data_IF_182505456206
#
_entry.id   IF_182505456206
#
_cell.length_a   1.000
_cell.length_b   1.000
_cell.length_c   1.000
_cell.angle_alpha   90.00
_cell.angle_beta   90.00
_cell.angle_gamma   90.00
#
_symmetry.space_group_name_H-M   'P 1'
#
loop_
_entity.id
_entity.type
_entity.pdbx_description
1 polymer ?
#
# COMPACT_ATOMS: atom_id res chain seq x y z
N UNK A 1 -32.69 -5.30 12.39
CA UNK A 1 -31.68 -6.07 11.24
C UNK A 1 -31.85 -7.63 11.72
N UNK A 2 -31.88 -8.27 10.45
CA UNK A 2 -31.36 -9.46 10.64
C UNK A 2 -30.22 -10.09 11.12
N UNK A 3 -30.36 -11.20 11.88
CA UNK A 3 -28.92 -11.64 13.36
C UNK A 3 -28.73 -12.74 11.87
N UNK A 4 -27.37 -12.77 12.38
CA UNK A 4 -26.69 -14.55 11.32
C UNK A 4 -25.70 -14.49 12.62
N UNK A 5 -25.18 -15.55 12.42
CA UNK A 5 -24.26 -16.14 13.74
C UNK A 5 -23.30 -16.79 12.45
N UNK A 6 -21.82 -16.86 12.76
CA UNK A 6 -20.97 -17.54 11.96
C UNK A 6 -19.40 -17.82 12.81
N UNK A 7 -19.39 -19.68 12.21
CA UNK A 7 -17.90 -19.28 13.02
C UNK A 7 -16.79 -18.51 12.92
N UNK A 8 -16.72 -18.15 11.82
CA UNK A 8 -15.47 -17.49 11.50
C UNK A 8 -15.43 -16.21 10.05
N UNK A 9 -15.78 -15.08 10.79
CA UNK A 9 -16.08 -14.27 9.72
C UNK A 9 -14.45 -13.83 8.96
N UNK A 10 -14.69 -13.37 8.03
CA UNK A 10 -13.18 -12.62 7.66
C UNK A 10 -13.72 -11.41 6.88
N UNK A 11 -13.09 -9.89 7.35
CA UNK A 11 -13.73 -8.80 6.33
C UNK A 11 -12.57 -8.22 5.43
N UNK A 12 -12.70 -8.39 4.22
CA UNK A 12 -11.41 -8.05 3.21
C UNK A 12 -11.53 -9.06 2.48
N UNK A 13 -11.04 -9.05 1.11
CA UNK A 13 -11.19 -9.76 -0.16
C UNK A 13 -9.80 -10.12 -0.61
N UNK A 14 -8.71 -9.29 -0.09
CA UNK A 14 -7.64 -9.10 -0.63
C UNK A 14 -6.05 -10.22 -0.34
N UNK A 15 -5.15 -10.03 -0.61
CA UNK A 15 -4.59 -11.77 -0.62
C UNK A 15 -4.25 -12.28 0.83
N UNK A 16 -4.96 -11.67 1.86
CA UNK A 16 -4.80 -11.93 3.15
C UNK A 16 -5.57 -12.29 3.53
N UNK A 17 -7.27 -11.89 3.18
CA UNK A 17 -8.60 -12.34 3.10
C UNK A 17 -8.37 -13.93 2.50
N UNK A 18 -8.28 -13.76 1.40
CA UNK A 18 -8.13 -14.83 0.95
C UNK A 18 -7.24 -15.97 0.96
N UNK A 19 -6.10 -15.82 1.74
CA UNK A 19 -5.73 -16.65 2.27
C UNK A 19 -6.11 -17.12 3.75
N UNK A 20 -6.43 -16.28 4.62
CA UNK A 20 -7.37 -16.68 5.23
C UNK A 20 -8.18 -17.67 5.05
N UNK A 21 -9.20 -17.19 4.27
CA UNK A 21 -10.51 -18.19 3.87
C UNK A 21 -10.10 -19.48 3.36
N UNK A 22 -8.98 -19.89 2.47
CA UNK A 22 -8.33 -20.92 2.26
C UNK A 22 -7.76 -21.91 3.45
N UNK A 23 -7.75 -21.43 4.52
CA UNK A 23 -7.19 -22.04 5.49
C UNK A 23 -8.08 -22.46 6.37
N UNK A 24 -8.98 -21.36 6.58
CA UNK A 24 -10.50 -21.21 7.62
C UNK A 24 -11.09 -22.53 6.98
N UNK A 25 -11.56 -22.82 5.54
CA UNK A 25 -12.25 -23.36 4.89
C UNK A 25 -11.76 -25.12 5.04
N UNK A 26 -10.22 -25.03 4.82
CA UNK A 26 -9.59 -26.59 5.04
C UNK A 26 -9.20 -26.75 6.55
N UNK A 27 -9.66 -25.76 7.60
CA UNK A 27 -9.69 -26.45 9.08
C UNK A 27 -11.43 -26.53 9.50
N UNK A 28 -12.13 -26.93 8.72
CA UNK A 28 -13.53 -26.94 8.38
C UNK A 28 -13.64 -25.73 9.30
N UNK A 29 -13.97 -24.81 9.58
CA UNK A 29 -14.64 -23.52 10.07
C UNK A 29 -15.75 -22.69 9.67
N UNK A 30 -15.76 -23.35 7.94
CA UNK A 30 -16.67 -23.23 7.33
C UNK A 30 -17.22 -21.23 7.00
N UNK A 31 -15.88 -20.72 6.86
CA UNK A 31 -15.73 -18.93 7.14
C UNK A 31 -16.57 -18.42 5.84
N UNK A 32 -17.51 -17.01 6.37
CA UNK A 32 -17.78 -15.97 5.41
C UNK A 32 -17.22 -15.32 5.34
N UNK A 33 -16.67 -14.47 4.10
CA UNK A 33 -16.14 -13.73 3.67
C UNK A 33 -16.69 -12.63 3.00
N UNK A 34 -16.13 -11.22 3.62
CA UNK A 34 -17.33 -9.82 2.68
C UNK A 34 -16.29 -9.05 1.89
N UNK A 35 -16.52 -8.91 0.95
CA UNK A 35 -15.36 -9.00 0.22
C UNK A 35 -14.92 -7.17 0.00
N UNK A 36 -15.94 -6.41 0.43
CA UNK A 36 -16.01 -4.79 0.48
C UNK A 36 -16.67 -4.38 -1.00
N UNK A 37 -15.78 -2.67 -0.62
CA UNK A 37 -16.39 -1.95 -2.37
C UNK A 37 -15.35 -2.72 -3.98
N UNK A 38 -14.27 -3.00 -3.06
CA UNK A 38 -13.23 -3.31 -4.05
C UNK A 38 -12.84 -5.11 -4.13
N UNK A 39 -13.55 -5.98 -4.45
CA UNK A 39 -13.13 -6.95 -4.82
C UNK A 39 -11.76 -7.72 -5.36
N UNK A 40 -10.63 -8.50 -4.61
CA UNK A 40 -9.31 -8.78 -4.82
C UNK A 40 -8.92 -8.03 -4.11
N UNK A 41 -8.89 -6.78 -3.86
CA UNK A 41 -8.51 -5.10 -3.15
C UNK A 41 -7.15 -5.00 -4.28
N UNK A 42 -6.18 -3.94 -3.76
CA UNK A 42 -5.14 -3.39 -4.22
C UNK A 42 -4.26 -4.00 -5.33
N UNK A 43 -4.49 -5.49 -5.50
CA UNK A 43 -3.43 -6.27 -6.50
C UNK A 43 -4.58 -5.91 -7.65
N UNK A 44 -5.92 -5.65 -7.88
CA UNK A 44 -6.60 -5.70 -9.26
C UNK A 44 -6.61 -4.28 -9.80
N UNK A 45 -5.75 -3.03 -9.04
CA UNK A 45 -5.35 -2.09 -9.89
C UNK A 45 -4.02 -2.38 -10.36
N UNK A 46 -3.03 -3.32 -9.94
CA UNK A 46 -1.80 -3.53 -10.56
C UNK A 46 -1.72 -4.54 -11.97
N UNK A 47 -1.13 -4.16 -13.13
CA UNK A 47 -0.94 -4.83 -13.88
C UNK A 47 -0.25 -5.98 -13.75
N UNK A 48 1.33 -6.24 -13.24
CA UNK A 48 1.87 -7.63 -13.25
C UNK A 48 2.28 -7.36 -12.01
N UNK A 49 2.51 -8.72 -11.25
CA UNK A 49 2.54 -9.47 -9.96
C UNK A 49 3.81 -10.21 -10.46
N UNK A 50 5.10 -10.36 -10.20
CA UNK A 50 6.31 -10.09 -9.98
C UNK A 50 7.11 -11.03 -9.10
N UNK A 51 6.35 -10.77 -7.85
CA UNK A 51 7.16 -11.34 -6.73
C UNK A 51 6.44 -11.71 -5.68
N UNK A 52 5.26 -12.63 -6.16
CA UNK A 52 4.65 -13.27 -6.01
C UNK A 52 5.09 -14.85 -5.75
N UNK A 53 5.65 -15.82 -4.79
CA UNK A 53 5.87 -16.95 -5.41
C UNK A 53 4.94 -17.97 -6.05
N UNK A 54 5.17 -18.62 -7.18
CA UNK A 54 4.33 -20.01 -7.50
C UNK A 54 4.22 -18.91 -9.12
N UNK A 55 4.65 -17.97 -9.46
CA UNK A 55 4.38 -17.44 -11.10
C UNK A 55 5.31 -16.98 -11.38
N UNK A 56 6.36 -17.88 -12.00
CA UNK A 56 7.70 -17.73 -12.37
C UNK A 56 7.51 -16.34 -14.02
N UNK A 57 6.81 -16.46 -14.31
CA UNK A 57 6.60 -15.65 -15.14
C UNK A 57 5.90 -14.17 -15.13
N UNK A 58 5.40 -14.41 -13.82
CA UNK A 58 4.42 -12.85 -13.07
C UNK A 58 2.68 -13.35 -13.61
N UNK A 59 2.43 -12.59 -13.15
CA UNK A 59 0.96 -12.82 -13.36
C UNK A 59 -0.05 -11.61 -13.25
N UNK A 60 -1.49 -10.82 -14.10
CA UNK A 60 -1.52 -9.96 -13.93
C UNK A 60 -2.59 -9.75 -12.37
N UNK A 61 -2.39 -8.77 -11.56
CA UNK A 61 -3.14 -8.75 -10.28
C UNK A 61 -5.07 -9.40 -10.26
N UNK A 62 -5.47 -8.92 -11.07
CA UNK A 62 -6.64 -9.17 -11.10
C UNK A 62 -6.50 -10.52 -11.49
N UNK A 63 -5.78 -11.39 -12.37
CA UNK A 63 -6.35 -12.74 -12.56
C UNK A 63 -5.64 -13.94 -11.35
N UNK A 64 -4.56 -13.31 -10.82
CA UNK A 64 -3.72 -13.26 -9.45
C UNK A 64 -4.53 -14.01 -8.52
N UNK A 65 -6.15 -12.50 -8.25
CA UNK A 65 -7.03 -12.54 -6.78
C UNK A 65 -7.97 -13.12 -7.30
N UNK A 66 -8.24 -13.27 -8.73
CA UNK A 66 -9.44 -14.35 -9.24
C UNK A 66 -8.42 -15.63 -8.59
N UNK A 67 -7.94 -16.26 -9.01
CA UNK A 67 -7.28 -17.75 -8.89
C UNK A 67 -7.58 -17.76 -6.95
N UNK A 68 -6.84 -17.27 -6.52
CA UNK A 68 -7.18 -17.24 -4.80
C UNK A 68 -8.60 -16.91 -3.93
N UNK A 69 -9.78 -16.29 -5.18
CA UNK A 69 -10.86 -16.14 -5.07
C UNK A 69 -11.95 -17.98 -5.20
N UNK A 70 -11.21 -18.26 -6.60
CA UNK A 70 -11.39 -20.05 -6.69
C UNK A 70 -11.08 -20.80 -6.07
N UNK A 71 -10.11 -20.69 -5.26
CA UNK A 71 -9.54 -21.07 -4.12
C UNK A 71 -10.21 -21.30 -3.23
N UNK A 72 -10.26 -20.20 -3.16
CA UNK A 72 -11.43 -20.12 -1.10
C UNK A 72 -12.23 -20.80 -1.72
N UNK A 73 -13.22 -20.58 -2.20
CA UNK A 73 -14.02 -21.03 -2.99
C UNK A 73 -14.23 -22.59 -2.68
N UNK A 74 -13.70 -23.13 -3.77
CA UNK A 74 -13.60 -24.88 -3.68
C UNK A 74 -13.21 -25.15 -2.39
N UNK A 75 -12.46 -24.71 -0.68
CA UNK A 75 -12.84 -25.04 0.27
C UNK A 75 -13.74 -24.81 1.03
N UNK A 76 -14.82 -24.22 0.81
CA UNK A 76 -16.29 -23.90 0.93
C UNK A 76 -16.16 -22.77 1.99
N UNK A 77 -15.29 -21.47 1.07
CA UNK A 77 -15.37 -20.50 1.50
C UNK A 77 -16.86 -19.39 1.07
N UNK A 78 -17.73 -19.20 1.80
CA UNK A 78 -19.10 -18.54 1.61
C UNK A 78 -18.31 -17.08 1.21
N UNK A 79 -18.49 -16.60 0.45
CA UNK A 79 -17.91 -15.23 -0.05
C UNK A 79 -19.34 -14.68 -0.54
N UNK A 80 -19.18 -13.47 -0.23
CA UNK A 80 -20.11 -12.06 -0.02
C UNK A 80 -19.84 -11.06 -0.44
N UNK A 81 -20.39 -9.73 -1.09
CA UNK A 81 -20.76 -8.81 -1.16
C UNK A 81 -21.11 -8.07 -0.07
N UNK A 82 -20.42 -7.24 0.22
CA UNK A 82 -21.26 -5.96 1.75
C UNK A 82 -19.70 -5.18 1.88
N UNK A 83 -20.31 -3.98 2.84
CA UNK A 83 -19.11 -3.62 3.78
C UNK A 83 -19.71 -3.66 4.91
N UNK A 84 -18.63 -3.88 5.95
CA UNK A 84 -18.16 -4.06 7.62
C UNK A 84 -18.39 -2.18 7.76
N UNK A 85 -19.64 -1.79 8.39
CA UNK A 85 -19.90 -0.54 8.47
C UNK A 85 -19.51 -0.12 10.05
N UNK A 86 -19.91 -1.18 10.98
CA UNK A 86 -19.65 -0.88 12.24
C UNK A 86 -19.53 -2.61 12.98
N UNK A 87 -18.60 -2.39 14.32
CA UNK A 87 -17.93 -3.62 14.47
C UNK A 87 -18.52 -2.68 16.34
N UNK A 88 -18.60 -3.95 16.96
CA UNK A 88 -18.83 -4.22 18.65
C UNK A 88 -17.83 -5.90 19.01
N UNK A 89 -16.27 -5.10 19.30
CA UNK A 89 -15.84 -6.57 19.61
C UNK A 89 -15.78 -6.30 21.27
N UNK A 90 -16.60 -5.57 22.36
CA UNK A 90 -16.99 -5.56 23.24
C UNK A 90 -17.53 -6.46 24.29
N UNK A 91 -17.89 -7.82 23.02
CA UNK A 91 -18.81 -9.07 23.97
C UNK A 91 -18.58 -9.90 23.13
N UNK A 92 -18.87 -11.11 23.23
CA UNK A 92 -18.84 -12.42 23.04
C UNK A 92 -19.84 -12.89 22.39
N UNK A 93 -20.18 -13.26 21.45
CA UNK A 93 -19.70 -12.90 20.19
C UNK A 93 -19.62 -12.04 19.27
N UNK A 94 -18.60 -11.63 19.24
CA UNK A 94 -18.54 -10.18 17.85
C UNK A 94 -19.24 -9.75 17.38
N UNK A 95 -19.96 -8.51 17.43
CA UNK A 95 -21.05 -8.08 16.52
C UNK A 95 -20.22 -6.99 15.39
N UNK A 96 -20.51 -7.56 14.34
CA UNK A 96 -20.22 -6.78 12.92
C UNK A 96 -21.58 -6.64 12.05
N UNK A 97 -21.78 -5.47 11.76
CA UNK A 97 -22.68 -4.66 11.28
C UNK A 97 -22.36 -5.06 9.41
N UNK A 98 -23.30 -5.12 8.44
CA UNK A 98 -22.72 -5.11 7.41
C UNK A 98 -23.92 -4.26 6.68
N UNK A 99 -23.44 -3.09 5.36
CA UNK A 99 -24.08 -2.62 4.91
C UNK A 99 -25.04 -1.35 5.71
N UNK A 100 -24.80 -1.31 6.98
CA UNK A 100 -25.83 -0.80 7.98
C UNK A 100 -27.25 -1.93 8.07
N UNK A 101 -27.28 -2.91 7.53
CA UNK A 101 -28.84 -3.91 7.62
C UNK A 101 -28.80 -4.95 8.28
N UNK A 102 -27.24 -5.34 8.26
CA UNK A 102 -27.86 -6.70 9.14
C UNK A 102 -26.23 -7.04 9.94
N UNK A 103 -26.69 -8.08 10.99
CA UNK A 103 -25.74 -7.98 11.90
C UNK A 103 -25.13 -9.44 11.77
N UNK A 104 -24.17 -9.79 11.95
CA UNK A 104 -22.95 -11.32 12.07
C UNK A 104 -22.81 -11.17 12.93
N UNK A 105 -22.89 -12.15 14.00
CA UNK A 105 -22.83 -12.33 15.43
C UNK A 105 -21.16 -13.45 14.78
N UNK A 106 -20.14 -13.28 15.03
CA UNK A 106 -18.86 -14.03 14.62
C UNK A 106 -18.22 -14.67 15.92
N UNK A 107 -18.00 -15.99 16.16
CA UNK A 107 -17.18 -16.43 17.22
C UNK A 107 -15.55 -16.31 16.75
N UNK A 108 -15.37 -16.23 15.79
CA UNK A 108 -14.00 -15.52 15.18
C UNK A 108 -13.91 -14.21 14.13
N UNK A 109 -13.13 -13.34 14.45
CA UNK A 109 -13.17 -12.62 13.63
C UNK A 109 -11.79 -12.44 12.55
N UNK A 110 -11.64 -12.07 11.87
CA UNK A 110 -10.24 -11.72 10.75
C UNK A 110 -10.64 -10.46 10.19
N UNK A 111 -9.77 -9.55 10.41
CA UNK A 111 -9.62 -8.10 9.81
C UNK A 111 -8.62 -8.09 8.47
N UNK A 112 -8.71 -8.32 7.46
CA UNK A 112 -8.28 -8.26 6.54
C UNK A 112 -8.46 -7.18 5.55
N UNK A 113 -8.77 -6.27 6.19
CA UNK A 113 -9.42 -4.43 5.00
C UNK A 113 -7.92 -3.53 4.31
N UNK A 114 -6.64 -4.37 4.56
CA UNK A 114 -5.62 -3.75 4.13
C UNK A 114 -5.60 -2.56 4.49
N UNK A 115 -4.65 -1.56 3.58
CA UNK A 115 -4.61 -0.39 3.38
C UNK A 115 -4.66 0.47 2.05
N UNK A 116 -4.46 1.81 1.90
CA UNK A 116 -4.62 2.55 1.03
C UNK A 116 -3.53 3.71 0.83
N UNK A 117 -2.39 3.39 -0.27
CA UNK A 117 -1.38 4.65 -0.29
C UNK A 117 -2.31 6.03 -0.14
N UNK A 118 -1.06 6.65 0.49
CA UNK A 118 -1.67 8.05 0.32
C UNK A 118 -0.19 8.69 -0.50
N UNK A 119 -0.95 9.44 -1.59
CA UNK A 119 -0.43 10.30 -2.58
C UNK A 119 -0.46 11.28 -2.05
N UNK A 120 0.80 12.43 -2.48
CA UNK A 120 0.89 14.21 -2.32
C UNK A 120 -0.69 15.09 -2.37
N UNK A 121 -0.92 14.33 -3.38
CA UNK A 121 -2.25 15.31 -4.49
C UNK A 121 -1.35 16.08 -5.43
N UNK A 122 -0.03 16.09 -5.77
CA UNK A 122 0.36 16.91 -6.78
C UNK A 122 -0.68 16.67 -7.92
N UNK A 123 -0.34 17.35 -9.07
CA UNK A 123 -1.51 17.39 -10.41
C UNK A 123 -0.94 16.76 -11.09
N UNK A 124 0.22 16.09 -11.14
CA UNK A 124 0.58 15.12 -12.18
C UNK A 124 0.70 13.68 -11.34
N UNK A 125 0.81 13.47 -10.41
CA UNK A 125 0.68 12.00 -9.92
C UNK A 125 -0.02 11.07 -10.67
N UNK A 126 -1.23 11.31 -10.74
CA UNK A 126 -1.95 10.19 -11.82
C UNK A 126 -1.65 9.84 -13.03
N UNK A 127 -1.25 10.98 -13.77
CA UNK A 127 -0.57 11.12 -15.23
C UNK A 127 0.77 10.08 -15.25
N UNK A 128 1.46 10.12 -14.19
CA UNK A 128 2.61 9.19 -13.85
C UNK A 128 2.60 7.94 -13.15
N UNK A 129 1.27 7.81 -12.73
CA UNK A 129 1.01 6.07 -12.15
C UNK A 129 1.07 5.40 -12.96
N UNK A 130 2.38 4.39 -12.25
CA UNK A 130 3.18 3.15 -13.02
C UNK A 130 4.13 3.42 -14.07
N UNK A 131 4.55 5.08 -14.18
CA UNK A 131 4.94 5.18 -14.99
C UNK A 131 6.14 6.21 -14.28
N UNK A 132 6.73 6.12 -13.23
CA UNK A 132 7.48 6.62 -12.59
C UNK A 132 7.23 7.04 -11.19
N UNK A 133 5.94 6.92 -11.01
CA UNK A 133 5.18 7.56 -9.31
C UNK A 133 4.88 5.97 -9.04
N UNK A 134 5.25 5.45 -7.92
CA UNK A 134 4.65 4.69 -6.85
C UNK A 134 4.87 5.21 -5.50
N UNK A 135 3.61 4.15 -4.86
CA UNK A 135 3.70 4.30 -3.31
C UNK A 135 4.22 2.79 -2.22
N UNK A 136 5.03 2.17 -3.16
CA UNK A 136 5.58 1.42 -2.77
C UNK A 136 7.09 0.66 -3.13
N UNK A 137 7.99 0.89 -2.14
CA UNK A 137 9.35 0.44 -2.97
C UNK A 137 9.59 -0.89 -2.85
N UNK A 138 8.66 -1.93 -1.88
CA UNK A 138 9.16 -3.43 -2.19
C UNK A 138 8.53 -3.89 -3.60
N UNK A 139 7.48 -2.88 -3.88
CA UNK A 139 6.46 -3.93 -4.90
C UNK A 139 7.74 -3.22 -6.32
N UNK A 140 8.02 -2.07 -6.38
CA UNK A 140 8.30 -1.39 -7.88
C UNK A 140 9.98 -0.76 -7.62
N UNK A 141 10.34 -1.16 -6.18
CA UNK A 141 12.17 -0.84 -6.82
C UNK A 141 12.62 -1.01 -7.44
N UNK A 142 12.88 -2.65 -7.79
CA UNK A 142 13.28 -3.45 -8.50
C UNK A 142 13.89 -2.60 -10.13
N UNK A 143 12.83 -1.95 -10.71
CA UNK A 143 12.64 -0.80 -11.87
C UNK A 143 13.85 0.10 -11.90
N UNK A 144 14.22 0.74 -10.24
CA UNK A 144 14.79 1.51 -10.39
C UNK A 144 16.54 1.61 -10.19
N UNK A 145 16.64 -0.30 -10.16
CA UNK A 145 18.41 -0.06 -9.97
C UNK A 145 19.09 0.33 -10.90
N UNK A 146 19.96 1.18 -10.17
CA UNK A 146 21.18 2.30 -10.65
C UNK A 146 20.31 3.57 -11.11
N UNK A 147 19.24 3.92 -10.57
CA UNK A 147 18.45 4.73 -11.14
C UNK A 147 18.67 5.83 -10.00
N UNK A 148 18.07 7.16 -10.47
CA UNK A 148 18.18 8.67 -9.11
C UNK A 148 16.10 7.99 -8.96
N UNK A 149 15.95 8.15 -7.55
CA UNK A 149 15.00 8.58 -7.08
C UNK A 149 14.45 9.52 -5.70
N UNK A 150 13.22 9.76 -5.73
CA UNK A 150 13.03 10.06 -5.13
C UNK A 150 12.12 9.91 -3.61
N UNK A 151 11.82 9.92 -2.56
CA UNK A 151 11.17 9.46 -1.27
C UNK A 151 10.26 10.76 -0.72
N UNK A 152 9.25 11.00 -0.54
CA UNK A 152 8.49 12.22 -0.12
C UNK A 152 8.07 11.27 1.27
N UNK A 153 8.69 11.91 2.39
CA UNK A 153 8.13 11.85 4.17
C UNK A 153 9.00 11.84 5.08
N UNK A 154 8.63 12.00 6.13
CA UNK A 154 10.11 12.40 7.38
C UNK A 154 9.46 11.39 8.71
N UNK A 155 8.54 10.23 8.22
CA UNK A 155 8.08 9.71 9.36
C UNK A 155 9.15 7.65 9.12
N UNK A 156 8.89 6.56 9.92
CA UNK A 156 9.22 5.65 9.84
C UNK A 156 9.31 4.88 8.09
N UNK A 157 8.16 5.17 7.56
CA UNK A 157 7.82 3.97 6.63
C UNK A 157 8.80 4.69 5.54
N UNK A 158 8.89 6.36 5.21
CA UNK A 158 9.64 6.99 4.17
C UNK A 158 11.47 6.97 4.52
N UNK A 159 11.39 6.60 5.73
CA UNK A 159 13.19 6.41 6.04
C UNK A 159 12.83 4.56 5.71
N UNK A 160 12.36 3.86 5.85
CA UNK A 160 12.37 2.47 5.71
C UNK A 160 12.45 1.90 4.27
N UNK A 161 11.64 3.00 3.28
CA UNK A 161 11.24 2.84 2.03
C UNK A 161 12.82 3.48 0.99
N UNK A 162 13.08 4.45 1.79
CA UNK A 162 14.72 5.41 0.88
C UNK A 162 15.56 4.37 1.38
N UNK A 163 15.28 3.43 2.65
CA UNK A 163 16.88 2.51 3.01
C UNK A 163 16.87 1.36 2.19
N UNK A 164 15.36 0.74 1.77
CA UNK A 164 15.32 0.03 1.05
C UNK A 164 15.78 0.31 -0.30
N UNK A 165 15.22 1.45 -1.30
CA UNK A 165 15.62 1.53 -2.48
C UNK A 165 16.98 2.20 -2.30
N UNK A 166 17.67 2.47 -1.67
CA UNK A 166 19.03 2.90 -1.32
C UNK A 166 20.12 1.77 -1.53
N UNK A 167 19.26 0.06 -1.35
CA UNK A 167 20.07 -0.93 -1.52
C UNK A 167 20.22 -1.45 -3.37
N UNK A 168 19.27 -0.66 -4.76
CA UNK A 168 19.07 -0.74 -5.29
C UNK A 168 19.47 0.78 -6.32
N UNK A 169 18.68 1.43 -6.26
CA UNK A 169 18.98 2.73 -6.85
C UNK A 169 20.52 3.50 -6.63
N UNK A 170 21.14 4.26 -7.70
CA UNK A 170 22.32 4.73 -7.39
C UNK A 170 22.34 6.21 -6.32
N UNK A 171 21.13 6.53 -6.49
CA UNK A 171 21.07 7.45 -5.27
C UNK A 171 19.32 7.87 -4.56
N UNK A 172 18.95 8.14 -3.51
CA UNK A 172 17.76 8.31 -3.22
C UNK A 172 17.67 9.88 -2.37
N UNK A 173 16.95 10.44 -3.22
CA UNK A 173 16.49 11.75 -2.36
C UNK A 173 15.44 11.85 -1.38
N UNK A 174 15.69 11.76 -0.23
CA UNK A 174 14.58 11.59 0.71
C UNK A 174 14.03 13.23 1.15
N UNK A 175 13.18 13.93 0.39
CA UNK A 175 12.70 15.04 0.07
C UNK A 175 11.65 15.28 1.62
N UNK A 176 11.97 16.33 2.28
CA UNK A 176 11.23 16.39 3.81
C UNK A 176 10.93 17.86 4.03
N UNK A 177 9.60 18.15 4.41
CA UNK A 177 9.33 19.76 4.61
C UNK A 177 9.49 20.01 5.82
N UNK A 178 10.11 19.78 6.70
CA UNK A 178 10.49 19.78 8.37
C UNK A 178 11.60 19.71 8.35
N UNK A 179 12.65 20.77 9.32
CA UNK A 179 14.12 20.82 9.16
C UNK A 179 14.37 19.33 9.83
N UNK A 180 13.49 18.76 10.11
CA UNK A 180 13.81 17.28 11.15
C UNK A 180 13.11 16.05 10.49
N UNK A 181 13.72 15.31 10.48
CA UNK A 181 12.68 13.47 10.23
C UNK A 181 11.80 13.28 11.21
N UNK A 182 10.58 12.97 11.37
CA UNK A 182 9.61 12.37 12.66
C UNK A 182 9.75 10.79 12.87
N UNK A 183 10.48 9.92 12.15
CA UNK A 183 11.14 8.84 12.33
C UNK A 183 11.80 8.83 13.45
N UNK A 184 11.69 7.05 14.30
CA UNK A 184 12.32 7.14 15.07
C UNK A 184 13.80 7.40 15.31
N UNK A 185 14.17 7.23 16.28
CA UNK A 185 16.01 7.60 16.12
C UNK A 185 16.71 6.92 15.69
N UNK A 186 16.59 5.02 15.62
CA UNK A 186 16.95 4.15 14.55
C UNK A 186 16.83 4.52 13.25
N UNK A 187 15.82 4.58 12.80
CA UNK A 187 15.24 4.71 11.68
C UNK A 187 16.46 5.67 10.98
N UNK A 188 16.62 7.27 11.74
CA UNK A 188 17.07 8.49 11.62
C UNK A 188 18.39 7.80 11.25
N UNK A 189 19.25 7.93 12.17
CA UNK A 189 20.22 7.24 12.27
C UNK A 189 20.94 6.01 10.86
N UNK A 190 20.06 5.09 10.54
CA UNK A 190 20.46 4.23 9.19
C UNK A 190 19.90 5.30 8.06
N UNK A 191 19.22 5.91 8.07
CA UNK A 191 19.52 6.91 7.04
C UNK A 191 20.10 7.90 6.67
N UNK A 192 20.62 8.22 8.02
CA UNK A 192 22.30 9.20 7.70
C UNK A 192 23.45 8.58 7.57
N UNK A 193 23.18 7.31 7.82
CA UNK A 193 24.70 6.49 7.73
C UNK A 193 24.38 5.74 6.31
N UNK A 194 23.74 6.34 5.43
CA UNK A 194 23.67 5.38 4.01
C UNK A 194 24.14 6.51 3.36
N UNK A 195 25.23 6.06 2.51
CA UNK A 195 26.51 7.28 1.62
C UNK A 195 25.06 7.59 0.38
N UNK A 196 24.51 6.95 -0.09
CA UNK A 196 23.49 7.31 -1.62
C UNK A 196 22.12 7.62 -1.16
N UNK A 197 21.65 8.16 -0.05
CA UNK A 197 20.81 8.40 0.72
C UNK A 197 20.83 9.94 1.00
N UNK A 198 20.39 11.19 0.64
CA UNK A 198 20.59 12.33 0.79
C UNK A 198 19.47 12.94 1.80
N UNK A 199 19.50 13.50 2.57
CA UNK A 199 17.89 14.30 3.12
C UNK A 199 17.86 15.50 2.76
N UNK A 200 16.45 15.79 1.92
CA UNK A 200 16.64 17.61 1.54
C UNK A 200 15.30 18.20 2.52
N UNK A 201 15.79 18.65 3.51
CA UNK A 201 15.31 18.98 4.51
C UNK A 201 14.54 20.19 3.75
N UNK A 202 13.77 20.86 4.76
CA UNK A 202 12.51 21.83 4.66
C UNK A 202 11.88 22.07 2.61
N UNK A 203 12.09 20.89 2.31
CA UNK A 203 11.71 21.10 0.71
C UNK A 203 9.82 20.32 0.68
N UNK A 204 9.42 20.72 -0.06
CA UNK A 204 7.99 20.44 -0.76
C UNK A 204 7.94 20.55 -2.45
N UNK A 205 7.44 18.57 -2.83
CA UNK A 205 7.15 18.92 -4.05
C UNK A 205 6.40 19.28 -4.77
N UNK A 206 6.06 20.04 -5.78
CA UNK A 206 4.90 20.81 -6.34
C UNK A 206 4.50 20.42 -7.65
N UNK A 207 5.25 19.15 -8.21
CA UNK A 207 4.76 18.63 -9.39
C UNK A 207 6.05 18.24 -9.82
N UNK A 208 5.37 16.92 -10.91
CA UNK A 208 6.17 15.79 -11.63
C UNK A 208 6.43 16.55 -13.38
N UNK A 209 7.38 16.35 -13.70
CA UNK A 209 8.04 16.58 -15.00
C UNK A 209 8.24 15.24 -16.20
N UNK A 210 8.37 14.89 -17.36
CA UNK A 210 9.11 14.13 -18.30
C UNK A 210 7.68 13.59 -19.42
N UNK A 211 8.39 13.37 -20.33
CA UNK A 211 7.44 12.56 -21.58
C UNK A 211 6.99 11.69 -21.60
N UNK A 212 7.95 10.43 -21.10
CA UNK A 212 7.10 9.36 -21.54
C UNK A 212 7.22 8.80 -20.33
N UNK A 213 7.30 9.15 -18.53
CA UNK A 213 7.44 8.65 -17.65
C UNK A 213 8.05 9.92 -16.42
N UNK A 214 8.04 9.71 -15.44
CA UNK A 214 8.46 10.61 -14.57
C UNK A 214 10.63 10.92 -14.79
N UNK A 215 10.81 12.18 -15.46
CA UNK A 215 12.13 12.48 -15.83
C UNK A 215 12.88 13.74 -14.43
N UNK A 216 11.75 13.79 -13.81
CA UNK A 216 11.88 15.07 -12.73
C UNK A 216 10.83 15.68 -11.67
N UNK A 217 10.98 15.82 -10.62
CA UNK A 217 10.16 16.39 -9.66
C UNK A 217 10.82 17.86 -9.22
N UNK A 218 9.66 18.79 -9.53
CA UNK A 218 9.56 20.29 -8.82
C UNK A 218 9.84 20.43 -7.45
N UNK A 219 10.86 21.02 -6.90
CA UNK A 219 11.12 21.35 -5.76
C UNK A 219 10.78 22.77 -4.94
N UNK A 220 10.09 23.52 -4.01
CA UNK A 220 10.65 24.45 -3.32
C UNK A 220 11.00 23.72 -2.07
N UNK A 221 12.07 24.80 -1.87
CA UNK A 221 12.48 25.02 -0.14
C UNK A 221 12.61 26.38 0.27
N UNK A 222 11.78 25.52 1.36
CA UNK A 222 11.41 27.04 2.48
C UNK A 222 9.86 27.26 1.84
N UNK A 223 9.20 27.00 1.77
CA UNK A 223 8.23 27.05 1.23
C UNK A 223 7.49 28.33 2.19
N UNK A 224 7.16 29.63 1.56
CA UNK A 224 6.36 30.44 2.76
C UNK A 224 7.53 31.46 2.90
N UNK A 225 9.11 31.39 2.94
CA UNK A 225 9.85 32.20 4.01
C UNK A 225 10.57 33.37 3.03
N UNK A 226 11.44 34.05 3.41
CA UNK A 226 11.28 35.07 2.38
C UNK A 226 12.81 34.84 1.49
N UNK A 227 13.37 33.48 1.88
CA UNK A 227 14.49 32.85 0.98
C UNK A 227 14.14 31.58 -0.03
N UNK A 228 12.89 31.65 0.04
CA UNK A 228 11.77 30.48 -0.46
C UNK A 228 12.86 30.19 -1.88
N UNK A 229 13.01 29.12 -2.82
CA UNK A 229 13.66 28.60 -3.38
C UNK A 229 13.31 27.48 -4.47
N UNK A 230 13.08 27.49 -5.69
CA UNK A 230 12.39 26.53 -6.88
C UNK A 230 13.26 26.28 -7.75
N UNK A 231 13.49 25.25 -8.06
CA UNK A 231 14.14 24.02 -8.89
C UNK A 231 13.55 22.69 -9.35
N UNK A 232 14.33 22.31 -10.40
CA UNK A 232 13.75 21.40 -11.15
C UNK A 232 15.22 19.86 -10.60
N UNK A 233 14.66 18.77 -9.99
CA UNK A 233 15.67 17.89 -9.51
C UNK A 233 15.64 16.79 -10.43
N UNK A 234 16.16 16.69 -11.24
CA UNK A 234 15.93 15.01 -12.47
C UNK A 234 16.27 13.74 -11.21
N UNK A 235 15.04 13.04 -11.53
CA UNK A 235 14.91 11.55 -10.98
C UNK A 235 14.00 10.71 -11.91
N UNK A 236 14.13 9.40 -11.77
CA UNK A 236 13.74 8.15 -12.75
C UNK A 236 12.66 7.84 -12.10
N UNK A 237 12.39 8.25 -10.54
CA UNK A 237 11.04 7.55 -9.58
C UNK A 237 10.57 8.37 -8.73
N UNK A 238 9.68 8.40 -8.12
CA UNK A 238 8.88 9.07 -7.68
C UNK A 238 8.57 8.51 -6.51
N UNK A 239 8.07 8.01 -5.10
CA UNK A 239 7.90 7.56 -4.02
C UNK A 239 7.24 8.33 -2.63
#
# INVERSE_FOLDING_TARGET
>A
MEKERVKCLIIGSGPAGYTAAIYAGRANLSPVLYEGIQPGGQLTTTTDVENFPGYPSGISGTQMMEDFRQQALRFGTDIRYGIATASDLSQYPYTITIDDEKEIEAEALIIATGATAKYLGLPDEDKYAGMGVSACATCDGFFYRKKVVAVVGGGDTACEEAIYLAGLASKVYLIVRKPYLRASKIMQERVHHHENIEVLYEHNAEGLFGENGVEGVKLVKRLGEPDEEHYELPIDGFF
#
